data_IF_570522055274
#
_entry.id   IF_570522055274
#
_cell.length_a   1.000
_cell.length_b   1.000
_cell.length_c   1.000
_cell.angle_alpha   90.00
_cell.angle_beta   90.00
_cell.angle_gamma   90.00
#
_symmetry.space_group_name_H-M   'P 1'
#
loop_
_entity.id
_entity.type
_entity.pdbx_description
1 polymer ?
#
# COMPACT_ATOMS: atom_id res chain seq x y z
N UNK A 1 9.90 -29.21 -52.13
CA UNK A 1 11.30 -29.47 -51.11
C UNK A 1 10.54 -27.65 -50.43
N UNK A 2 10.16 -27.71 -49.37
CA UNK A 2 10.12 -26.26 -48.89
C UNK A 2 11.15 -25.87 -48.14
N UNK A 3 11.06 -24.68 -48.25
CA UNK A 3 12.46 -23.48 -47.80
C UNK A 3 11.97 -22.97 -46.71
N UNK A 4 12.76 -23.25 -45.95
CA UNK A 4 12.98 -22.80 -44.43
C UNK A 4 12.94 -21.10 -44.79
N UNK A 5 12.45 -20.03 -43.83
CA UNK A 5 12.78 -18.98 -44.00
C UNK A 5 14.00 -19.18 -43.18
N UNK A 6 14.90 -18.36 -44.20
CA UNK A 6 16.16 -17.52 -43.28
C UNK A 6 16.15 -17.03 -42.04
N UNK A 7 17.17 -17.48 -40.85
CA UNK A 7 16.88 -16.06 -39.92
C UNK A 7 17.45 -14.73 -40.28
N UNK A 8 17.30 -14.36 -41.10
CA UNK A 8 17.76 -12.67 -41.66
C UNK A 8 18.00 -11.83 -40.92
N UNK A 9 17.18 -11.34 -39.71
CA UNK A 9 16.80 -10.53 -38.89
C UNK A 9 17.54 -11.15 -37.40
N UNK A 10 18.43 -12.28 -36.87
CA UNK A 10 19.22 -12.32 -35.83
C UNK A 10 20.89 -12.22 -35.82
N UNK A 11 21.11 -11.38 -35.17
CA UNK A 11 22.46 -11.40 -35.03
C UNK A 11 23.31 -12.59 -34.78
N UNK A 12 24.58 -12.21 -34.95
CA UNK A 12 25.46 -13.42 -35.28
C UNK A 12 25.58 -14.02 -33.04
N UNK A 13 25.88 -12.67 -32.50
CA UNK A 13 26.04 -13.02 -31.33
C UNK A 13 24.78 -13.25 -30.35
N UNK A 14 23.47 -13.49 -31.12
CA UNK A 14 23.01 -14.33 -30.18
C UNK A 14 22.30 -15.94 -30.57
N UNK A 15 23.01 -16.43 -29.55
CA UNK A 15 22.09 -17.89 -29.22
C UNK A 15 21.31 -18.15 -28.38
N UNK A 16 20.12 -18.33 -28.85
CA UNK A 16 18.90 -18.75 -28.52
C UNK A 16 18.78 -19.93 -28.25
N UNK A 17 19.52 -21.13 -28.59
CA UNK A 17 19.26 -22.67 -28.76
C UNK A 17 18.90 -22.98 -27.29
N UNK A 18 19.64 -22.71 -26.21
CA UNK A 18 19.80 -23.01 -24.82
C UNK A 18 17.61 -22.28 -24.21
N UNK A 19 17.25 -21.38 -24.89
CA UNK A 19 15.73 -21.47 -24.54
C UNK A 19 15.06 -21.89 -23.92
N UNK A 20 14.69 -21.46 -22.50
CA UNK A 20 13.52 -22.62 -22.14
C UNK A 20 12.04 -21.88 -22.03
N UNK A 21 11.07 -22.05 -22.35
CA UNK A 21 10.28 -21.84 -22.76
C UNK A 21 9.63 -21.25 -21.37
N UNK A 22 8.78 -20.38 -20.69
CA UNK A 22 8.21 -20.35 -19.32
C UNK A 22 9.49 -20.32 -18.69
N UNK A 23 10.75 -19.64 -18.32
CA UNK A 23 11.89 -20.10 -17.66
C UNK A 23 11.11 -19.34 -15.98
N UNK A 24 10.52 -18.53 -16.06
CA UNK A 24 10.16 -17.43 -15.54
C UNK A 24 8.40 -17.24 -15.14
N UNK A 25 7.72 -17.40 -15.84
CA UNK A 25 6.40 -18.11 -15.62
C UNK A 25 5.80 -18.60 -14.44
N UNK A 26 6.55 -18.77 -13.99
CA UNK A 26 5.73 -19.38 -12.71
C UNK A 26 5.95 -18.29 -11.45
N UNK A 27 7.28 -17.28 -11.61
CA UNK A 27 7.84 -15.99 -10.92
C UNK A 27 6.65 -14.83 -11.37
N UNK A 28 5.89 -14.65 -12.54
CA UNK A 28 5.43 -14.03 -13.05
C UNK A 28 3.97 -13.97 -12.58
N UNK A 29 3.50 -15.16 -12.20
CA UNK A 29 2.03 -15.91 -12.16
C UNK A 29 2.21 -15.33 -10.59
N UNK A 30 3.24 -15.89 -9.51
CA UNK A 30 3.25 -15.55 -8.31
C UNK A 30 3.30 -14.15 -7.94
N UNK A 31 2.84 -13.14 -8.65
CA UNK A 31 2.47 -11.56 -8.80
C UNK A 31 3.97 -11.18 -8.25
N UNK A 32 5.26 -10.66 -9.27
CA UNK A 32 5.99 -9.85 -8.95
C UNK A 32 4.73 -8.11 -8.72
N UNK A 33 5.02 -8.00 -7.80
CA UNK A 33 4.24 -6.76 -7.18
C UNK A 33 4.95 -5.47 -7.64
N UNK A 34 5.58 -5.55 -9.29
CA UNK A 34 6.21 -4.07 -9.39
C UNK A 34 5.23 -3.04 -9.84
N UNK A 35 5.76 -2.08 -8.56
CA UNK A 35 5.31 -0.91 -8.97
C UNK A 35 6.73 0.27 -9.46
N UNK A 36 6.38 0.74 -10.13
CA UNK A 36 7.08 1.83 -10.61
C UNK A 36 7.08 3.24 -10.12
N UNK A 37 8.08 3.91 -9.05
CA UNK A 37 8.25 4.75 -8.38
C UNK A 37 8.36 6.20 -9.35
N UNK A 38 7.82 7.34 -8.90
CA UNK A 38 7.77 8.77 -9.61
C UNK A 38 9.58 9.11 -9.52
N UNK A 39 9.60 9.51 -10.45
CA UNK A 39 11.33 10.07 -10.59
C UNK A 39 11.68 10.82 -9.54
N UNK A 40 10.67 11.66 -8.86
CA UNK A 40 11.17 12.44 -7.44
C UNK A 40 11.31 11.70 -6.68
N UNK A 41 10.22 10.37 -6.39
CA UNK A 41 10.31 9.68 -5.61
C UNK A 41 11.48 8.75 -5.35
N UNK A 42 11.72 8.34 -6.37
CA UNK A 42 13.07 7.63 -6.35
C UNK A 42 14.37 7.96 -5.78
N UNK A 43 14.53 9.47 -6.56
CA UNK A 43 15.49 10.14 -5.91
C UNK A 43 15.44 10.69 -4.47
N UNK A 44 14.62 10.10 -3.71
CA UNK A 44 14.86 10.48 -2.50
C UNK A 44 14.88 9.01 -1.75
N UNK A 45 14.20 8.42 -2.54
CA UNK A 45 13.88 6.80 -1.80
C UNK A 45 14.54 5.93 -3.39
N UNK A 46 16.13 5.58 -3.16
CA UNK A 46 16.54 4.65 -4.45
C UNK A 46 16.56 3.00 -4.08
N UNK A 47 15.80 2.72 -2.98
CA UNK A 47 15.83 1.33 -2.25
C UNK A 47 14.12 1.44 -2.10
N UNK A 48 13.56 0.33 -2.59
CA UNK A 48 11.88 -0.39 -1.89
C UNK A 48 12.32 -0.78 -0.50
N UNK A 49 13.06 -0.67 -0.23
CA UNK A 49 12.73 -1.32 1.22
C UNK A 49 12.84 -0.07 2.05
N UNK A 50 13.34 1.08 1.76
CA UNK A 50 13.37 2.82 2.50
C UNK A 50 11.71 2.90 2.10
N UNK A 51 11.24 3.17 1.39
CA UNK A 51 9.76 3.50 0.68
C UNK A 51 9.17 2.76 1.77
N UNK A 52 8.92 1.44 1.78
CA UNK A 52 8.08 0.42 2.67
C UNK A 52 8.20 0.80 4.36
N UNK A 53 9.66 0.94 4.73
CA UNK A 53 9.91 1.58 6.23
C UNK A 53 8.98 2.32 6.02
N UNK A 54 8.95 3.73 5.47
CA UNK A 54 8.26 4.77 5.93
C UNK A 54 6.92 4.66 5.64
N UNK A 55 6.27 4.23 4.37
CA UNK A 55 4.71 4.20 4.18
C UNK A 55 4.24 3.24 5.75
N UNK A 56 4.82 2.11 6.46
CA UNK A 56 4.75 1.32 7.68
C UNK A 56 4.65 1.92 8.49
N UNK A 57 5.61 3.14 8.77
CA UNK A 57 5.50 4.27 10.06
C UNK A 57 4.01 5.08 9.76
N UNK A 58 4.13 5.55 8.20
CA UNK A 58 2.60 6.30 8.24
C UNK A 58 1.54 5.65 8.64
N UNK A 59 1.31 4.00 8.43
CA UNK A 59 0.08 3.42 8.31
C UNK A 59 0.11 3.16 10.08
N UNK A 60 0.97 3.34 11.08
CA UNK A 60 1.51 3.19 12.09
C UNK A 60 0.57 4.31 13.08
N UNK A 61 1.14 5.39 12.29
CA UNK A 61 0.72 6.87 12.76
C UNK A 61 -0.61 7.48 12.88
N UNK A 62 -0.84 6.68 11.82
CA UNK A 62 -2.52 7.00 11.01
C UNK A 62 -3.31 6.15 11.98
N UNK A 63 -2.78 4.63 12.04
CA UNK A 63 -3.91 4.02 13.36
C UNK A 63 -3.71 4.28 14.46
N UNK A 64 -2.55 5.34 15.09
CA UNK A 64 -2.31 5.96 16.52
C UNK A 64 -3.27 7.25 16.52
N UNK A 65 -3.14 7.34 15.04
CA UNK A 65 -4.46 8.50 15.47
C UNK A 65 -6.03 8.41 15.26
N UNK A 66 -6.16 7.62 14.79
CA UNK A 66 -7.62 6.95 14.46
C UNK A 66 -8.19 6.19 15.82
N UNK A 67 -6.99 5.70 16.91
CA UNK A 67 -7.61 5.39 17.86
C UNK A 67 -7.54 6.65 18.94
N UNK A 68 -6.42 7.55 18.78
CA UNK A 68 -6.83 8.59 19.61
C UNK A 68 -8.46 9.53 19.62
N UNK A 69 -8.65 9.98 17.71
CA UNK A 69 -9.93 10.35 17.52
C UNK A 69 -10.82 9.53 18.57
N UNK A 70 -11.44 8.22 17.95
CA UNK A 70 -11.88 7.27 18.61
C UNK A 70 -12.36 7.18 20.03
N UNK A 71 -10.89 7.71 20.82
CA UNK A 71 -11.17 7.47 22.40
C UNK A 71 -11.84 8.81 22.94
N UNK A 72 -11.39 10.19 22.35
CA UNK A 72 -12.22 11.24 21.93
C UNK A 72 -13.47 11.47 22.30
N UNK A 73 -14.02 10.58 21.04
CA UNK A 73 -15.45 10.73 20.85
C UNK A 73 -15.69 9.45 22.06
N UNK A 74 -15.15 8.62 22.67
CA UNK A 74 -15.53 8.07 24.35
C UNK A 74 -15.82 8.82 24.34
N UNK A 75 -14.63 10.02 25.21
CA UNK A 75 -14.85 10.59 26.41
C UNK A 75 -16.11 11.48 26.72
N UNK A 76 -16.33 11.87 25.49
CA UNK A 76 -17.52 13.13 25.15
C UNK A 76 -18.79 12.89 25.84
N UNK A 77 -19.58 11.95 26.08
CA UNK A 77 -20.44 10.69 26.48
C UNK A 77 -21.44 11.25 27.76
N UNK A 78 -20.18 11.16 28.91
CA UNK A 78 -20.24 11.48 30.57
C UNK A 78 -20.60 12.85 30.78
N UNK A 79 -21.40 13.55 30.51
CA UNK A 79 -22.15 14.99 31.38
C UNK A 79 -22.89 15.56 31.08
N UNK A 80 -24.45 15.27 30.71
CA UNK A 80 -25.52 15.86 30.52
C UNK A 80 -26.85 15.10 31.08
N UNK A 81 -26.63 14.61 32.81
CA UNK A 81 -27.56 14.10 33.51
C UNK A 81 -28.08 14.55 35.01
N UNK A 82 -27.98 15.93 34.29
CA UNK A 82 -28.74 16.43 35.96
C UNK A 82 -29.62 18.31 35.36
N UNK A 83 -30.41 18.35 35.34
CA UNK A 83 -31.52 19.55 35.67
C UNK A 83 -32.79 19.60 34.86
N UNK A 84 -33.73 18.51 35.11
CA UNK A 84 -34.78 18.62 35.02
C UNK A 84 -36.02 18.13 36.83
N UNK A 85 -35.34 19.21 37.33
CA UNK A 85 -35.88 18.48 39.24
C UNK A 85 -36.72 20.55 39.67
N UNK A 86 -37.54 20.25 39.60
CA UNK A 86 -38.17 22.03 39.57
C UNK A 86 -38.45 22.74 41.06
N UNK A 87 -37.72 23.29 40.97
CA UNK A 87 -37.51 24.61 42.20
C UNK A 87 -39.13 24.83 42.84
N UNK A 88 -38.81 24.78 44.38
CA UNK A 88 -40.32 25.34 45.01
C UNK A 88 -41.70 25.18 44.99
N UNK A 89 -42.32 24.18 45.94
CA UNK A 89 -43.39 24.88 46.69
C UNK A 89 -42.74 25.20 48.41
N UNK A 90 -42.75 26.30 48.34
CA UNK A 90 -42.58 26.76 49.59
C UNK A 90 -43.56 28.27 49.52
N UNK A 91 -44.22 28.18 51.06
CA UNK A 91 -45.31 29.21 51.43
C UNK A 91 -46.90 29.39 51.07
N UNK A 92 -47.58 29.48 51.97
CA UNK A 92 -48.66 29.70 51.87
C UNK A 92 -49.62 28.96 52.93
#
# INVERSE_FOLDING_TARGET
MKKKPEDDDMLPEYDLSGGVRGKYAARYAEGTNVVLLDPDVHEAFPDSRQVNQVLRKVMQLCRERTVAELVDVAGSKQGKEQTYGRRRKQTG
#
